data_IF_397762541214
#
_entry.id   IF_397762541214
#
_cell.length_a   1.000
_cell.length_b   1.000
_cell.length_c   1.000
_cell.angle_alpha   90.00
_cell.angle_beta   90.00
_cell.angle_gamma   90.00
#
_symmetry.space_group_name_H-M   'P 1'
#
loop_
_entity.id
_entity.type
_entity.pdbx_description
1 polymer ?
#
# COMPACT_ATOMS: atom_id res chain seq x y z
N UNK A 1 -3.12 -13.15 -5.12
CA UNK A 1 -3.64 -12.11 -5.93
C UNK A 1 -4.99 -12.38 -6.40
N UNK A 2 -5.57 -13.25 -6.80
CA UNK A 2 -6.73 -13.85 -7.69
C UNK A 2 -7.82 -13.71 -6.48
N UNK A 3 -7.90 -14.00 -5.83
CA UNK A 3 -9.02 -13.64 -4.37
C UNK A 3 -9.23 -12.59 -4.35
N UNK A 4 -8.05 -11.49 -4.10
CA UNK A 4 -7.68 -9.49 -3.60
C UNK A 4 -8.47 -8.89 -5.36
N UNK A 5 -7.96 -10.24 -6.48
CA UNK A 5 -8.93 -9.27 -7.58
C UNK A 5 -10.51 -9.30 -7.31
N UNK A 6 -10.76 -10.70 -7.42
CA UNK A 6 -12.27 -10.95 -6.93
C UNK A 6 -12.74 -9.95 -6.16
N UNK A 7 -12.27 -9.73 -4.79
CA UNK A 7 -12.54 -8.88 -3.71
C UNK A 7 -12.67 -7.44 -4.22
N UNK A 8 -12.15 -6.97 -4.97
CA UNK A 8 -11.87 -5.56 -5.74
C UNK A 8 -12.97 -5.37 -7.11
N UNK A 9 -13.20 -6.34 -7.13
CA UNK A 9 -14.08 -6.35 -8.19
C UNK A 9 -15.71 -6.44 -7.79
N UNK A 10 -15.57 -6.55 -6.28
CA UNK A 10 -17.25 -6.29 -5.35
C UNK A 10 -17.64 -7.63 -5.30
N UNK A 11 -17.34 -9.21 -6.00
CA UNK A 11 -17.97 -10.32 -5.95
C UNK A 11 -18.07 -10.45 -4.09
N UNK A 12 -17.03 -10.24 -3.06
CA UNK A 12 -17.18 -10.45 -2.00
C UNK A 12 -17.20 -11.63 -1.14
N UNK A 13 -18.41 -12.38 -1.46
CA UNK A 13 -18.27 -14.06 -1.30
C UNK A 13 -18.66 -14.72 -2.36
N UNK A 14 -19.32 -14.24 -3.20
CA UNK A 14 -20.13 -14.34 -4.24
C UNK A 14 -18.64 -15.29 -5.42
N UNK A 15 -19.08 -16.07 -5.98
CA UNK A 15 -18.41 -16.69 -6.85
C UNK A 15 -18.32 -16.32 -7.95
N UNK A 16 -17.14 -15.15 -8.89
CA UNK A 16 -17.04 -14.69 -9.98
C UNK A 16 -17.13 -15.41 -11.13
N UNK A 17 -17.94 -15.37 -12.32
CA UNK A 17 -18.22 -16.74 -13.33
C UNK A 17 -17.20 -16.54 -14.08
N UNK A 18 -17.02 -18.31 -14.78
CA UNK A 18 -15.60 -18.55 -15.67
C UNK A 18 -15.03 -17.74 -16.25
N UNK A 19 -15.94 -16.87 -17.26
CA UNK A 19 -15.27 -15.47 -17.86
C UNK A 19 -14.46 -14.84 -17.29
N UNK A 20 -14.99 -13.95 -16.17
CA UNK A 20 -14.62 -12.97 -14.80
C UNK A 20 -13.35 -14.23 -14.82
N UNK A 21 -13.12 -15.55 -14.74
CA UNK A 21 -11.71 -16.54 -13.61
C UNK A 21 -10.19 -15.65 -15.19
N UNK A 22 -11.02 -16.03 -16.62
CA UNK A 22 -10.56 -16.40 -17.43
C UNK A 22 -9.90 -14.79 -17.61
N UNK A 23 -10.65 -13.84 -17.56
CA UNK A 23 -10.16 -12.00 -17.87
C UNK A 23 -9.48 -11.85 -16.66
N UNK A 24 -9.53 -12.27 -15.44
CA UNK A 24 -8.42 -11.83 -14.46
C UNK A 24 -7.14 -12.49 -14.75
N UNK A 25 -6.77 -14.23 -15.36
CA UNK A 25 -5.67 -14.62 -15.92
C UNK A 25 -5.28 -13.85 -16.82
N UNK A 26 -5.69 -13.33 -17.87
CA UNK A 26 -5.50 -12.78 -18.78
C UNK A 26 -4.75 -11.16 -18.48
N UNK A 27 -5.49 -10.66 -17.36
CA UNK A 27 -5.02 -9.41 -16.80
C UNK A 27 -3.90 -9.63 -16.22
N UNK A 28 -3.89 -10.59 -15.12
CA UNK A 28 -2.32 -10.80 -14.56
C UNK A 28 -1.39 -11.21 -15.38
N UNK A 29 -1.52 -11.95 -16.52
CA UNK A 29 -0.30 -12.69 -17.77
C UNK A 29 0.06 -10.81 -18.64
N UNK A 30 -0.90 -10.09 -18.61
CA UNK A 30 -0.34 -8.42 -19.15
C UNK A 30 -0.11 -7.93 -18.42
N UNK A 31 -0.38 -7.83 -16.84
CA UNK A 31 0.54 -7.37 -16.27
C UNK A 31 1.84 -7.33 -15.99
N UNK A 32 1.94 -8.93 -15.89
CA UNK A 32 3.53 -9.42 -15.42
C UNK A 32 4.47 -9.00 -16.56
N UNK A 33 3.42 -8.94 -18.48
CA UNK A 33 4.77 -8.11 -19.36
C UNK A 33 5.08 -6.43 -19.27
N UNK A 34 4.38 -5.70 -18.76
CA UNK A 34 3.86 -4.70 -18.69
C UNK A 34 4.56 -3.87 -17.65
N UNK A 35 3.63 -4.19 -16.47
CA UNK A 35 4.47 -3.88 -15.13
C UNK A 35 6.03 -3.44 -14.99
N UNK A 36 6.61 -3.02 -14.73
CA UNK A 36 7.66 -3.13 -13.92
C UNK A 36 8.05 -1.80 -12.34
N UNK A 37 7.39 -3.25 -11.24
CA UNK A 37 7.23 -2.68 -9.91
C UNK A 37 9.08 -2.12 -9.78
N UNK A 38 8.53 -1.67 -8.78
CA UNK A 38 9.83 -0.80 -7.78
C UNK A 38 9.41 -0.57 -6.75
N UNK A 39 10.62 -0.65 -5.66
CA UNK A 39 9.68 0.23 -4.26
C UNK A 39 11.42 0.80 -3.61
N UNK A 40 11.44 1.64 -2.59
CA UNK A 40 12.32 2.34 -1.83
C UNK A 40 11.91 2.55 -0.39
N UNK A 41 12.70 2.23 0.01
CA UNK A 41 12.31 2.81 2.08
C UNK A 41 13.48 2.94 2.39
N UNK A 42 13.64 3.70 3.86
CA UNK A 42 14.28 4.65 4.47
C UNK A 42 14.05 4.30 5.85
N UNK A 43 14.58 3.98 6.90
CA UNK A 43 14.37 4.01 8.42
C UNK A 43 14.89 5.05 9.01
N UNK A 44 13.90 5.84 10.03
CA UNK A 44 13.72 6.90 10.34
C UNK A 44 13.61 6.39 12.22
N UNK A 45 14.15 7.16 12.58
CA UNK A 45 13.67 7.44 14.39
C UNK A 45 12.48 8.04 14.28
N UNK A 46 11.97 7.46 15.74
CA UNK A 46 10.39 8.07 16.12
C UNK A 46 10.47 8.43 17.08
N UNK A 47 10.10 9.63 17.23
CA UNK A 47 9.80 10.85 18.26
C UNK A 47 8.33 10.78 18.62
N UNK A 48 7.59 10.65 19.94
CA UNK A 48 6.73 10.93 20.46
C UNK A 48 7.15 11.83 21.67
N UNK A 49 7.94 12.04 21.95
CA UNK A 49 7.97 12.55 23.33
C UNK A 49 7.07 14.07 24.16
N UNK A 50 6.21 14.27 22.93
CA UNK A 50 4.72 15.27 23.32
C UNK A 50 3.51 14.34 22.52
N UNK A 51 2.75 14.37 23.67
CA UNK A 51 1.83 13.92 23.76
C UNK A 51 0.66 14.43 22.38
N UNK A 52 0.81 12.73 21.91
CA UNK A 52 -0.12 13.43 20.19
C UNK A 52 0.47 13.38 19.43
N UNK A 53 1.47 13.93 19.38
CA UNK A 53 2.51 14.10 18.08
C UNK A 53 3.56 13.13 17.77
N UNK A 54 3.67 12.64 17.00
CA UNK A 54 4.24 11.50 15.87
C UNK A 54 5.43 12.41 15.39
N UNK A 55 6.71 12.63 15.57
CA UNK A 55 7.81 13.26 14.81
C UNK A 55 8.70 12.15 13.96
N UNK A 56 8.91 12.25 12.61
CA UNK A 56 9.56 11.39 11.90
C UNK A 56 9.93 12.36 10.93
N UNK A 57 11.44 12.35 10.79
CA UNK A 57 12.36 13.03 10.23
C UNK A 57 11.96 14.64 9.95
N UNK A 58 11.36 15.20 9.07
CA UNK A 58 10.86 16.57 9.09
C UNK A 58 9.63 16.46 9.36
N UNK A 59 8.56 15.45 9.28
CA UNK A 59 7.36 15.58 9.02
C UNK A 59 6.94 15.72 11.39
N UNK A 60 6.03 16.44 11.43
CA UNK A 60 5.13 16.38 12.49
C UNK A 60 3.81 15.80 12.24
N UNK A 61 3.41 14.81 12.94
CA UNK A 61 2.29 14.04 12.48
C UNK A 61 1.06 13.88 13.43
N UNK A 62 -0.11 14.43 13.56
CA UNK A 62 -1.30 14.41 14.66
C UNK A 62 -2.12 13.43 13.79
N UNK A 63 -2.32 12.16 14.40
CA UNK A 63 -3.74 11.16 14.16
C UNK A 63 -3.42 10.02 15.22
N UNK A 64 -4.69 10.09 16.04
CA UNK A 64 -4.96 8.75 16.74
C UNK A 64 -4.47 7.14 16.29
N UNK A 65 -5.25 7.28 14.82
CA UNK A 65 -4.79 5.52 14.15
C UNK A 65 -3.34 5.85 14.00
N UNK A 66 -2.80 6.15 13.64
CA UNK A 66 -1.09 6.25 13.51
C UNK A 66 -0.21 5.93 14.57
N UNK A 67 -0.80 7.07 15.51
CA UNK A 67 -0.21 6.58 17.37
C UNK A 67 -0.36 5.05 17.71
N UNK A 68 -1.56 4.75 17.47
CA UNK A 68 -2.19 3.65 17.88
C UNK A 68 -1.45 2.09 17.35
N UNK A 69 -1.54 2.49 15.85
CA UNK A 69 0.06 1.51 15.13
C UNK A 69 1.24 1.40 15.67
N UNK A 70 1.47 2.81 15.75
CA UNK A 70 2.71 2.83 16.20
C UNK A 70 2.87 2.72 17.60
N UNK A 71 2.43 2.51 18.91
CA UNK A 71 2.48 1.77 19.98
C UNK A 71 3.71 0.95 20.06
N UNK A 72 4.44 1.50 21.16
CA UNK A 72 5.56 0.56 21.63
C UNK A 72 6.67 1.01 20.33
N UNK A 73 7.06 1.52 18.99
CA UNK A 73 8.14 1.30 18.06
C UNK A 73 8.75 2.73 18.53
N UNK A 74 10.16 2.59 18.09
CA UNK A 74 11.23 3.65 18.58
C UNK A 74 11.50 4.12 17.06
N UNK A 75 11.51 3.42 16.10
CA UNK A 75 11.64 3.88 14.97
C UNK A 75 10.78 3.17 14.12
N UNK A 76 10.42 3.60 12.30
CA UNK A 76 9.97 3.34 11.43
C UNK A 76 10.37 3.27 10.29
N UNK A 77 10.15 2.32 8.93
CA UNK A 77 10.21 2.03 7.62
C UNK A 77 9.41 3.05 7.03
N UNK A 78 9.66 4.38 6.54
CA UNK A 78 9.04 4.79 5.18
C UNK A 78 8.93 3.98 4.18
N UNK A 79 8.18 3.95 3.30
CA UNK A 79 8.12 2.83 2.18
C UNK A 79 7.18 3.79 1.23
N UNK A 80 7.34 3.53 0.26
CA UNK A 80 7.19 3.97 -1.38
C UNK A 80 7.26 2.84 -2.25
N UNK A 81 5.95 2.40 -2.81
CA UNK A 81 6.28 1.51 -4.50
C UNK A 81 5.18 1.86 -5.42
N UNK A 82 5.23 1.47 -6.80
CA UNK A 82 4.83 1.80 -8.00
C UNK A 82 5.15 0.42 -8.56
N UNK A 83 4.52 0.08 -9.48
CA UNK A 83 3.67 -0.87 -10.60
C UNK A 83 4.62 -0.59 -11.58
N UNK A 84 4.64 0.96 -11.73
CA UNK A 84 5.32 1.71 -12.95
C UNK A 84 4.47 2.41 -14.19
N UNK A 85 4.97 3.11 -14.91
CA UNK A 85 4.21 4.09 -16.15
C UNK A 85 3.40 2.46 -17.04
N UNK A 86 3.89 1.96 -16.88
CA UNK A 86 3.86 0.75 -18.25
C UNK A 86 2.30 0.08 -17.54
N UNK A 87 2.15 -0.10 -16.31
CA UNK A 87 0.40 -0.47 -15.62
C UNK A 87 -1.00 0.40 -16.27
N UNK A 88 0.06 2.09 -15.88
CA UNK A 88 -1.56 2.82 -16.41
C UNK A 88 -1.48 2.93 -17.83
N UNK A 89 -0.31 2.75 -18.93
CA UNK A 89 -0.23 2.98 -20.32
C UNK A 89 -1.39 1.76 -20.37
N UNK A 90 -1.12 0.24 -19.62
CA UNK A 90 -1.94 -0.66 -19.69
C UNK A 90 -3.44 -0.34 -20.10
N UNK A 91 -3.75 -0.01 -18.65
CA UNK A 91 -5.10 0.28 -18.36
C UNK A 91 -5.88 1.25 -19.12
N UNK A 92 -5.11 2.52 -19.40
CA UNK A 92 -5.62 3.11 -20.49
C UNK A 92 -5.76 2.73 -22.12
N UNK A 93 -5.00 1.72 -22.36
CA UNK A 93 -4.99 1.51 -23.63
C UNK A 93 -6.41 0.53 -23.94
N UNK A 94 -6.68 -0.25 -22.58
CA UNK A 94 -7.84 -1.51 -23.12
C UNK A 94 -8.73 -0.43 -22.48
N UNK A 95 -8.85 0.54 -21.75
CA UNK A 95 -10.55 1.35 -22.01
C UNK A 95 -10.92 1.66 -22.58
N UNK A 96 -10.00 2.30 -23.77
CA UNK A 96 -10.75 2.60 -25.18
C UNK A 96 -11.04 1.73 -25.47
N UNK A 97 -11.08 0.60 -25.59
CA UNK A 97 -11.90 -0.93 -26.20
C UNK A 97 -12.68 -1.23 -26.09
N UNK A 98 -12.06 -1.62 -24.64
CA UNK A 98 -13.09 -2.52 -23.46
C UNK A 98 -12.69 -2.40 -22.64
N UNK A 99 -14.16 -1.64 -21.91
CA UNK A 99 -14.42 -0.93 -20.01
C UNK A 99 -14.15 -2.24 -19.20
N UNK A 100 -15.06 -3.25 -19.49
CA UNK A 100 -15.10 -4.40 -18.99
C UNK A 100 -13.77 -4.97 -18.15
N UNK A 101 -13.33 -5.15 -19.71
CA UNK A 101 -11.79 -5.62 -19.36
C UNK A 101 -11.09 -4.65 -18.56
N UNK A 102 -11.25 -3.48 -18.58
CA UNK A 102 -10.03 -2.48 -18.04
C UNK A 102 -10.67 -2.33 -16.48
N UNK A 103 -11.90 -2.54 -16.01
CA UNK A 103 -12.33 -2.74 -15.11
C UNK A 103 -11.92 -3.85 -14.09
N UNK A 104 -11.76 -5.17 -14.73
CA UNK A 104 -10.85 -6.23 -14.30
C UNK A 104 -9.65 -5.78 -14.20
N UNK A 105 -9.06 -5.36 -14.95
CA UNK A 105 -7.46 -4.96 -15.13
C UNK A 105 -7.32 -3.93 -14.11
N UNK A 106 -8.18 -3.31 -13.48
CA UNK A 106 -8.19 -2.13 -12.22
C UNK A 106 -7.64 -2.73 -10.97
N UNK A 107 -8.88 -4.16 -11.01
CA UNK A 107 -8.22 -4.50 -9.72
C UNK A 107 -7.20 -5.90 -9.93
N UNK A 108 -7.16 -6.40 -10.73
CA UNK A 108 -5.60 -7.21 -10.55
C UNK A 108 -4.48 -6.65 -10.81
N UNK A 109 -4.97 -5.07 -10.98
CA UNK A 109 -3.18 -4.13 -10.66
C UNK A 109 -2.93 -3.94 -9.27
N UNK A 110 -4.65 -3.66 -8.80
CA UNK A 110 -4.49 -3.05 -7.05
C UNK A 110 -3.97 -4.70 -6.41
N UNK A 111 -4.08 -5.46 -6.88
CA UNK A 111 -3.85 -6.99 -6.28
C UNK A 111 -2.23 -7.48 -6.67
N UNK A 112 -2.08 -6.72 -7.78
CA UNK A 112 -0.51 -7.04 -7.87
C UNK A 112 0.37 -5.87 -6.94
N UNK A 113 -0.61 -4.51 -6.92
CA UNK A 113 0.80 -3.87 -6.00
C UNK A 113 0.78 -4.29 -4.72
N UNK A 114 -0.51 -4.45 -4.29
CA UNK A 114 -0.77 -5.18 -2.41
C UNK A 114 0.45 -6.24 -2.57
N UNK A 115 0.44 -7.62 -3.63
CA UNK A 115 1.01 -8.80 -3.04
C UNK A 115 2.70 -8.10 -3.17
N UNK A 116 2.76 -7.39 -4.14
CA UNK A 116 4.40 -6.70 -4.38
C UNK A 116 4.66 -6.67 -3.06
N UNK A 117 3.51 -5.27 -2.33
CA UNK A 117 4.36 -4.32 -1.00
C UNK A 117 4.36 -5.11 0.02
N UNK A 118 3.78 -6.74 0.01
CA UNK A 118 3.70 -7.75 1.07
C UNK A 118 5.10 -8.11 0.84
N UNK A 119 5.73 -8.84 -0.51
CA UNK A 119 6.71 -9.63 -0.58
C UNK A 119 7.94 -8.09 -0.25
N UNK A 120 7.77 -7.07 -0.34
CA UNK A 120 9.09 -6.33 -0.02
C UNK A 120 9.13 -6.11 1.01
N UNK A 121 7.66 -5.93 1.92
CA UNK A 121 7.83 -6.04 3.37
C UNK A 121 8.39 -7.30 3.82
N UNK A 122 7.86 -8.31 3.67
CA UNK A 122 8.45 -9.12 4.46
C UNK A 122 10.43 -9.46 4.02
N UNK A 123 10.80 -9.03 3.11
CA UNK A 123 12.18 -9.04 2.89
C UNK A 123 13.08 -8.24 3.95
N UNK A 124 12.30 -6.89 4.23
CA UNK A 124 12.43 -6.00 4.93
C UNK A 124 12.49 -6.38 6.86
N UNK A 125 11.40 -7.54 6.98
CA UNK A 125 11.28 -8.47 7.85
C UNK A 125 12.24 -9.29 8.54
N UNK A 126 12.13 -9.64 7.63
CA UNK A 126 13.31 -11.01 7.65
C UNK A 126 14.66 -10.50 8.16
N UNK A 127 14.82 -9.25 7.78
CA UNK A 127 16.48 -8.52 7.43
C UNK A 127 16.50 -7.87 9.40
N UNK A 128 15.44 -7.44 9.32
CA UNK A 128 15.65 -6.94 10.64
C UNK A 128 15.30 -7.18 12.16
N UNK A 129 14.40 -8.86 11.74
CA UNK A 129 14.38 -10.54 12.25
C UNK A 129 15.50 -10.63 13.05
N UNK A 130 16.40 -10.83 12.15
CA UNK A 130 17.76 -11.18 12.81
C UNK A 130 18.66 -10.40 13.88
N UNK A 131 18.04 -9.62 13.98
CA UNK A 131 18.22 -8.21 15.05
C UNK A 131 17.13 -8.17 16.35
N UNK A 132 16.37 -8.95 16.46
CA UNK A 132 15.34 -8.70 17.50
C UNK A 132 14.24 -7.71 16.90
N UNK A 133 14.47 -7.67 15.64
CA UNK A 133 13.52 -5.86 15.39
C UNK A 133 11.87 -6.41 14.60
N UNK A 134 10.82 -6.29 14.74
CA UNK A 134 9.95 -6.30 14.15
C UNK A 134 9.07 -5.36 13.58
N UNK A 135 8.31 -5.93 11.90
CA UNK A 135 7.81 -4.73 11.70
C UNK A 135 6.31 -4.73 11.98
N UNK A 136 5.77 -3.41 12.41
CA UNK A 136 4.21 -3.61 12.28
C UNK A 136 3.37 -3.33 10.90
N UNK A 137 1.93 -3.67 11.20
CA UNK A 137 1.15 -3.68 9.28
C UNK A 137 1.75 -1.99 9.14
N UNK A 138 1.79 -1.83 7.51
CA UNK A 138 1.81 -0.56 6.88
C UNK A 138 0.39 0.28 7.27
N UNK A 139 0.72 1.52 7.73
CA UNK A 139 -0.11 2.37 7.93
C UNK A 139 0.05 3.64 7.00
N UNK A 140 -1.02 4.14 5.71
CA UNK A 140 -0.76 4.68 4.86
C UNK A 140 -1.08 6.12 5.12
N UNK A 141 -0.95 7.13 4.64
CA UNK A 141 -1.72 8.70 4.33
C UNK A 141 -3.38 8.54 4.13
N UNK A 142 -4.73 8.77 4.56
CA UNK A 142 -5.43 9.08 3.60
C UNK A 142 -6.44 7.69 4.59
N UNK A 143 -5.95 7.21 5.38
CA UNK A 143 -6.51 6.26 6.14
C UNK A 143 -6.23 6.58 7.49
N UNK A 144 -7.78 6.35 7.97
CA UNK A 144 -8.41 6.95 9.46
C UNK A 144 -8.30 8.58 9.59
N UNK A 145 -7.71 8.88 10.53
CA UNK A 145 -7.16 10.52 10.59
C UNK A 145 -6.10 10.57 10.47
N UNK A 146 -4.89 9.95 9.52
CA UNK A 146 -3.90 10.32 8.75
C UNK A 146 -4.13 10.95 7.59
N UNK A 147 -3.91 12.26 7.83
CA UNK A 147 -4.34 13.27 6.29
C UNK A 147 -2.97 12.50 5.31
N UNK A 148 -3.90 13.00 3.83
CA UNK A 148 -3.20 12.61 2.51
C UNK A 148 -1.98 13.23 2.41
N UNK A 149 -1.84 14.56 3.24
CA UNK A 149 -1.05 15.41 2.60
C UNK A 149 0.61 14.96 3.05
N UNK A 150 0.54 13.73 4.11
CA UNK A 150 1.31 13.65 4.00
C UNK A 150 2.04 12.64 3.24
N UNK A 151 1.40 12.02 2.01
CA UNK A 151 2.47 11.34 0.99
C UNK A 151 3.31 12.58 0.73
N UNK A 152 3.20 14.04 0.47
CA UNK A 152 4.50 14.49 0.08
C UNK A 152 5.37 14.48 0.75
N UNK A 153 5.23 14.61 2.16
CA UNK A 153 6.94 14.70 2.67
C UNK A 153 7.36 13.47 2.32
N UNK A 154 6.56 11.96 2.55
CA UNK A 154 7.06 10.59 2.94
C UNK A 154 8.21 10.43 1.43
N UNK A 155 7.30 11.16 0.10
CA UNK A 155 7.53 10.75 -0.98
C UNK A 155 9.14 11.63 -1.35
N UNK A 156 9.11 12.67 -1.03
CA UNK A 156 10.17 14.03 -0.77
C UNK A 156 11.28 13.15 0.19
N UNK A 157 11.09 12.70 1.56
CA UNK A 157 12.31 11.52 2.29
C UNK A 157 12.67 10.57 1.59
N UNK A 158 11.63 9.77 0.91
CA UNK A 158 12.57 8.40 0.10
C UNK A 158 13.24 8.86 -1.46
N UNK A 159 13.06 10.11 -2.19
CA UNK A 159 13.61 10.47 -3.23
C UNK A 159 12.90 9.65 -3.82
N UNK A 160 11.40 9.36 -4.26
CA UNK A 160 10.32 8.83 -4.91
C UNK A 160 10.79 9.03 -6.58
N UNK A 161 11.04 10.19 -6.67
CA UNK A 161 10.80 10.79 -8.54
C UNK A 161 12.14 10.04 -9.04
N UNK A 162 13.29 10.11 -8.54
CA UNK A 162 14.34 9.79 -8.84
C UNK A 162 14.71 8.34 -8.53
N UNK A 163 14.24 7.68 -7.64
CA UNK A 163 14.73 5.73 -7.14
C UNK A 163 13.46 5.25 -7.97
N UNK A 164 12.52 6.26 -7.54
CA UNK A 164 11.20 4.61 -8.29
C UNK A 164 10.18 4.95 -9.72
N UNK A 165 10.66 6.86 -10.16
CA UNK A 165 9.80 7.33 -10.85
C UNK A 165 8.46 7.58 -10.49
N UNK A 166 8.38 7.66 -9.39
CA UNK A 166 6.85 8.18 -8.32
C UNK A 166 6.83 9.56 -8.35
N UNK A 167 5.94 10.15 -8.92
CA UNK A 167 5.82 11.77 -8.41
C UNK A 167 4.43 11.73 -8.04
N UNK A 168 3.71 13.31 -7.90
CA UNK A 168 2.62 13.62 -7.32
C UNK A 168 1.90 14.63 -7.87
N UNK A 169 0.40 15.02 -8.01
CA UNK A 169 0.02 16.01 -8.75
C UNK A 169 -0.63 16.60 -7.41
N UNK A 170 -0.62 17.85 -7.53
CA UNK A 170 -1.08 18.87 -6.36
C UNK A 170 -2.51 18.66 -5.96
N UNK A 171 -3.01 17.64 -6.67
CA UNK A 171 -3.95 16.83 -5.64
C UNK A 171 -3.86 16.07 -4.85
N UNK A 172 -2.64 15.81 -4.41
CA UNK A 172 -2.29 14.47 -3.78
C UNK A 172 -2.57 12.98 -4.84
N UNK A 173 -2.76 13.25 -6.10
CA UNK A 173 -2.78 11.71 -6.70
C UNK A 173 -1.25 11.40 -7.54
N UNK A 174 -1.34 10.08 -6.92
CA UNK A 174 0.25 9.70 -7.32
C UNK A 174 0.13 9.33 -8.96
N UNK A 175 1.17 9.16 -9.56
CA UNK A 175 1.50 8.80 -11.07
C UNK A 175 3.06 8.29 -11.06
N UNK A 176 3.02 6.98 -11.56
CA UNK A 176 2.20 6.19 -11.89
C UNK A 176 1.12 5.75 -10.40
N UNK A 177 -0.41 5.49 -11.04
CA UNK A 177 -1.26 5.63 -10.48
C UNK A 177 -1.69 4.16 -9.30
N UNK A 178 -0.42 3.60 -10.25
CA UNK A 178 -0.75 2.04 -8.62
C UNK A 178 0.74 1.66 -8.32
N UNK A 179 0.44 2.68 -7.24
CA UNK A 179 1.54 3.47 -6.40
C UNK A 179 1.50 3.44 -5.00
N UNK A 180 1.98 3.45 -3.75
CA UNK A 180 1.56 3.45 -2.25
C UNK A 180 2.84 3.88 -1.77
N UNK A 181 2.19 4.84 -0.96
CA UNK A 181 3.26 4.95 0.61
C UNK A 181 2.74 4.73 1.83
N UNK A 182 3.34 4.70 2.74
CA UNK A 182 3.25 4.11 3.67
C UNK A 182 4.60 4.39 4.87
N UNK A 183 4.19 4.45 6.42
CA UNK A 183 4.99 4.18 7.39
C UNK A 183 4.31 2.93 7.87
N UNK A 184 5.35 2.35 8.58
CA UNK A 184 5.87 0.70 9.01
C UNK A 184 6.89 0.20 10.60
N UNK A 185 5.96 0.84 11.90
CA UNK A 185 6.28 0.90 12.86
C UNK A 185 7.67 -0.53 12.85
N UNK A 186 8.60 -0.19 13.54
CA UNK A 186 9.62 -0.49 13.92
C UNK A 186 9.63 -1.12 15.34
N UNK A 187 9.48 -2.05 16.48
CA UNK A 187 9.15 -2.51 17.51
C UNK A 187 10.53 -3.57 17.90
N UNK A 188 10.77 -3.64 19.00
CA UNK A 188 11.43 -4.76 20.02
C UNK A 188 10.73 -6.16 20.16
N UNK A 189 9.53 -5.80 20.63
CA UNK A 189 8.51 -6.87 20.66
C UNK A 189 7.44 -7.10 19.47
N UNK A 190 7.73 -8.53 19.35
CA UNK A 190 6.75 -9.29 18.79
C UNK A 190 5.61 -9.52 18.95
N UNK A 191 4.80 -8.13 18.80
CA UNK A 191 3.54 -8.02 19.47
C UNK A 191 2.91 -8.49 18.05
N UNK A 192 1.25 -9.59 18.10
CA UNK A 192 0.78 -9.27 17.13
C UNK A 192 -0.08 -8.10 17.12
N UNK A 193 0.12 -6.92 16.19
CA UNK A 193 -1.16 -6.46 16.49
C UNK A 193 -2.37 -6.62 16.29
N UNK A 194 -3.61 -6.45 17.51
CA UNK A 194 -4.45 -7.15 17.65
C UNK A 194 -5.31 -6.91 16.72
N UNK A 195 -5.37 -5.91 16.55
CA UNK A 195 -6.56 -5.01 15.04
C UNK A 195 -5.93 -5.44 13.91
N UNK A 196 -5.75 -6.06 12.87
CA UNK A 196 -5.35 -5.36 11.22
C UNK A 196 -6.60 -5.79 10.76
N UNK A 197 -6.77 -4.98 9.52
CA UNK A 197 -7.69 -5.34 8.09
C UNK A 197 -8.65 -4.45 8.67
N UNK A 198 -9.87 -5.79 8.57
CA UNK A 198 -11.39 -5.59 8.51
C UNK A 198 -12.16 -5.88 9.72
N UNK A 199 -11.01 -6.26 10.41
CA UNK A 199 -11.37 -6.64 11.96
C UNK A 199 -10.54 -5.40 13.13
N UNK A 200 -10.34 -4.82 12.21
CA UNK A 200 -10.36 -3.14 12.96
C UNK A 200 -11.57 -2.50 12.65
N UNK A 201 -12.09 -2.80 11.52
CA UNK A 201 -13.26 -1.56 10.66
C UNK A 201 -14.75 -1.77 11.16
N UNK A 202 -14.90 -0.89 11.78
CA UNK A 202 -16.28 -0.79 12.05
C UNK A 202 -17.69 -1.17 11.20
N UNK A 203 -17.35 -0.62 10.24
CA UNK A 203 -17.87 -1.17 8.80
C UNK A 203 -18.51 -2.53 9.01
N UNK A 204 -19.58 -3.33 9.25
CA UNK A 204 -20.07 -4.38 9.34
C UNK A 204 -20.64 -4.52 7.86
N UNK A 205 -21.51 -3.77 7.34
CA UNK A 205 -21.41 -4.18 5.73
C UNK A 205 -20.67 -3.33 4.79
N UNK A 206 -19.50 -4.01 4.69
CA UNK A 206 -18.54 -3.63 3.86
C UNK A 206 -18.09 -4.68 2.50
N UNK A 207 -18.59 -4.21 1.21
CA UNK A 207 -18.71 -5.20 -0.01
C UNK A 207 -17.17 -6.01 -0.30
N UNK A 208 -16.24 -4.66 0.29
CA UNK A 208 -14.58 -5.13 0.29
C UNK A 208 -14.08 -5.85 2.00
N UNK A 209 -14.82 -6.24 2.25
CA UNK A 209 -14.69 -7.14 3.91
C UNK A 209 -14.25 -8.18 3.57
N UNK A 210 -12.62 -8.40 4.45
CA UNK A 210 -11.68 -9.86 4.27
C UNK A 210 -12.56 -11.16 4.69
#
# INVERSE_FOLDING_TARGET
KRREAIRYLGFGRNAADERTYELIEASFDDLNREASPRFVYRIFDLDHSVDGLLRVGTMEIQSKSLLRNLKGCGQVVLFGATLGAGADRLIRRVSLTDMARAVVLQACAAAELEEYCDEQQKKISTELEKSGLYLRPRFSPGYGDFPIEFQEPIMRMLDCAKKIGLTMTDSYMMSPTKSVTAIIGISTEKERCPISGCEACGKKDCAYRR
#
